data_IF_751907531971
#
_entry.id   IF_751907531971
#
_cell.length_a   1.000
_cell.length_b   1.000
_cell.length_c   1.000
_cell.angle_alpha   90.00
_cell.angle_beta   90.00
_cell.angle_gamma   90.00
#
_symmetry.space_group_name_H-M   'P 1'
#
loop_
_entity.id
_entity.type
_entity.pdbx_description
1 polymer ?
#
# COMPACT_ATOMS: atom_id res chain seq x y z
N UNK A 1 28.48 -5.20 -17.75
CA UNK A 1 27.11 -5.64 -18.03
C UNK A 1 26.12 -4.70 -17.26
N UNK A 2 25.26 -4.11 -17.67
CA UNK A 2 24.82 -3.17 -16.78
C UNK A 2 24.08 -4.12 -16.09
N UNK A 3 24.15 -4.01 -14.98
CA UNK A 3 22.53 -5.20 -13.76
C UNK A 3 21.35 -4.48 -14.30
N UNK A 4 20.91 -5.23 -15.24
CA UNK A 4 19.44 -5.01 -15.75
C UNK A 4 18.39 -5.58 -14.65
N UNK A 5 18.74 -5.94 -13.23
CA UNK A 5 17.86 -5.67 -12.21
C UNK A 5 17.01 -4.23 -11.88
N UNK A 6 16.59 -4.01 -13.25
CA UNK A 6 15.25 -3.03 -12.71
C UNK A 6 14.54 -2.89 -11.24
N UNK A 7 14.85 -2.01 -10.32
CA UNK A 7 15.39 -2.51 -8.87
C UNK A 7 13.91 -2.80 -8.30
N UNK A 8 13.65 -3.62 -8.17
CA UNK A 8 12.27 -4.51 -7.36
C UNK A 8 12.54 -4.34 -5.91
N UNK A 9 11.55 -3.27 -5.98
CA UNK A 9 11.39 -2.44 -4.52
C UNK A 9 10.53 -3.33 -3.39
N UNK A 10 10.84 -4.12 -2.27
CA UNK A 10 10.02 -4.54 -1.49
C UNK A 10 10.00 -4.10 0.14
N UNK A 11 9.03 -4.34 0.72
CA UNK A 11 8.84 -3.95 1.79
C UNK A 11 9.55 -4.60 3.16
N UNK A 12 9.92 -3.88 4.01
CA UNK A 12 10.78 -4.83 5.07
C UNK A 12 9.84 -4.93 5.81
N UNK A 13 8.85 -4.69 5.57
CA UNK A 13 7.78 -5.20 7.45
C UNK A 13 6.44 -4.31 6.87
N UNK A 14 5.41 -4.73 7.53
CA UNK A 14 3.84 -3.86 7.51
C UNK A 14 4.37 -3.48 8.85
N UNK A 15 3.82 -2.31 9.54
CA UNK A 15 3.14 -1.53 10.22
C UNK A 15 1.65 -1.46 10.98
N UNK A 16 0.84 -1.95 11.74
CA UNK A 16 -0.61 -2.35 11.47
C UNK A 16 -0.67 -1.25 12.65
N UNK A 17 -2.07 0.03 12.31
CA UNK A 17 -2.40 0.85 13.40
C UNK A 17 -3.82 0.21 13.80
N UNK A 18 -3.52 -0.30 14.86
CA UNK A 18 -5.14 -1.35 15.15
C UNK A 18 -6.45 -0.42 15.10
N UNK A 19 -6.45 1.03 16.07
CA UNK A 19 -7.29 1.58 15.90
C UNK A 19 -7.57 2.23 14.39
N UNK A 20 -7.15 2.54 13.48
CA UNK A 20 -7.54 3.01 12.00
C UNK A 20 -7.87 1.89 11.59
N UNK A 21 -7.07 0.69 11.26
CA UNK A 21 -7.69 -1.02 10.69
C UNK A 21 -9.25 -0.97 10.92
N UNK A 22 -9.44 -0.62 12.68
CA UNK A 22 -10.95 -0.93 12.87
C UNK A 22 -11.46 0.38 12.47
N UNK A 23 -11.29 1.77 12.56
CA UNK A 23 -12.06 2.87 11.70
C UNK A 23 -12.72 2.64 10.51
N UNK A 24 -11.19 2.31 9.92
CA UNK A 24 -11.44 2.02 8.49
C UNK A 24 -12.43 0.46 8.06
N UNK A 25 -12.83 -0.05 9.20
CA UNK A 25 -13.45 -1.26 8.98
C UNK A 25 -12.98 -2.66 7.99
N UNK A 26 -11.26 -2.45 7.52
CA UNK A 26 -10.48 -3.13 7.14
C UNK A 26 -10.18 -4.00 7.72
N UNK A 27 -10.57 -5.66 7.10
CA UNK A 27 -9.14 -6.55 7.31
C UNK A 27 -7.54 -6.72 7.64
N UNK A 28 -7.09 -7.44 8.88
CA UNK A 28 -5.27 -7.34 8.49
C UNK A 28 -4.93 -7.34 7.18
N UNK A 29 -5.59 -8.16 6.50
CA UNK A 29 -4.46 -8.45 5.27
C UNK A 29 -4.73 -7.47 4.47
N UNK A 30 -6.10 -6.72 4.31
CA UNK A 30 -6.61 -5.50 3.57
C UNK A 30 -5.39 -4.01 4.01
N UNK A 31 -5.50 -3.84 5.03
CA UNK A 31 -4.52 -3.19 5.54
C UNK A 31 -3.20 -3.12 5.43
N UNK A 32 -2.37 -4.83 5.80
CA UNK A 32 -1.17 -5.21 5.19
C UNK A 32 -0.40 -5.02 3.66
N UNK A 33 -1.69 -4.86 2.96
CA UNK A 33 -1.82 -4.92 1.89
C UNK A 33 -1.87 -3.54 1.24
N UNK A 34 -2.51 -2.25 1.64
CA UNK A 34 -2.36 -0.79 1.59
C UNK A 34 -1.49 -0.42 2.34
N UNK A 35 -0.76 -0.67 3.38
CA UNK A 35 0.60 -0.34 3.81
C UNK A 35 1.62 -0.71 3.37
N UNK A 36 1.63 -1.86 2.38
CA UNK A 36 2.76 -2.78 0.97
C UNK A 36 3.02 -1.78 0.14
N UNK A 37 1.40 -1.25 -0.24
CA UNK A 37 1.40 -0.48 -1.81
C UNK A 37 1.83 1.34 -1.17
N UNK A 38 1.41 1.65 0.07
CA UNK A 38 1.82 3.10 0.86
C UNK A 38 2.93 3.09 0.64
N UNK A 39 4.14 2.05 1.46
CA UNK A 39 5.41 1.92 1.40
C UNK A 39 6.36 2.30 0.04
N UNK A 40 5.80 1.45 -0.79
CA UNK A 40 6.36 1.38 -2.20
C UNK A 40 6.10 2.84 -2.93
N UNK A 41 4.83 3.08 -3.12
CA UNK A 41 4.59 4.19 -3.56
C UNK A 41 5.41 5.84 -3.08
N UNK A 42 5.39 5.73 -1.40
CA UNK A 42 6.40 6.73 -1.20
C UNK A 42 7.51 6.79 -1.01
N UNK A 43 8.44 5.34 -1.75
CA UNK A 43 9.80 5.26 -1.68
C UNK A 43 10.37 6.21 -2.38
N UNK A 44 10.06 6.87 -3.24
CA UNK A 44 10.21 7.62 -4.69
C UNK A 44 9.45 8.62 -5.01
N UNK A 45 9.64 10.07 -4.94
CA UNK A 45 8.86 11.14 -4.99
C UNK A 45 8.92 11.42 -6.70
N UNK A 46 9.69 10.77 -7.42
CA UNK A 46 9.80 10.87 -8.64
C UNK A 46 8.85 9.48 -9.23
N UNK A 47 8.65 8.49 -8.64
CA UNK A 47 7.98 7.90 -8.98
C UNK A 47 7.01 6.90 -8.17
N UNK A 48 6.23 7.68 -7.86
CA UNK A 48 5.10 7.59 -6.58
C UNK A 48 4.53 6.62 -6.97
N UNK A 49 4.91 5.45 -7.13
CA UNK A 49 3.96 4.06 -7.54
C UNK A 49 4.68 2.85 -7.35
N UNK A 50 3.77 1.94 -6.76
CA UNK A 50 3.67 0.58 -6.10
C UNK A 50 3.95 -0.40 -7.13
N UNK A 51 4.97 -0.95 -7.85
CA UNK A 51 5.28 -1.64 -9.19
C UNK A 51 5.34 -3.26 -8.49
N UNK A 52 5.29 -3.33 -7.53
CA UNK A 52 5.23 -4.84 -7.48
C UNK A 52 4.60 -5.66 -7.43
N UNK A 53 4.21 -6.67 -8.22
CA UNK A 53 3.96 -7.62 -8.91
C UNK A 53 2.81 -8.46 -7.37
N UNK A 54 1.94 -9.05 -7.67
CA UNK A 54 0.80 -9.30 -7.36
C UNK A 54 1.15 -10.76 -6.28
N UNK A 55 2.22 -11.39 -6.53
CA UNK A 55 2.68 -12.48 -6.74
C UNK A 55 3.84 -12.23 -5.64
N UNK A 56 4.50 -10.99 -6.13
CA UNK A 56 5.53 -10.84 -5.15
C UNK A 56 4.91 -10.09 -3.92
N UNK A 57 4.12 -9.29 -3.71
CA UNK A 57 2.86 -8.79 -2.65
C UNK A 57 2.62 -10.42 -1.95
N UNK A 58 2.36 -11.48 -2.49
CA UNK A 58 1.38 -12.47 -1.77
C UNK A 58 2.53 -13.43 -1.02
N UNK A 59 3.88 -13.51 -1.71
CA UNK A 59 4.54 -13.96 -1.20
C UNK A 59 5.32 -13.18 0.03
N UNK A 60 5.91 -12.13 0.44
CA UNK A 60 6.36 -11.05 1.14
C UNK A 60 4.86 -11.08 2.57
N UNK A 61 3.46 -10.68 2.35
CA UNK A 61 3.08 -10.77 3.09
C UNK A 61 2.48 -12.27 3.84
N UNK A 62 3.11 -13.41 3.22
CA UNK A 62 2.45 -14.86 3.13
C UNK A 62 0.88 -14.76 3.12
N UNK A 63 0.38 -14.17 1.79
CA UNK A 63 -0.86 -14.50 1.24
C UNK A 63 -1.26 -14.61 0.43
N UNK A 64 -2.70 -15.42 0.02
CA UNK A 64 -2.80 -16.65 -0.82
C UNK A 64 -3.18 -15.04 -2.19
N UNK A 65 -2.77 -14.93 -3.38
CA UNK A 65 -2.79 -14.51 -4.49
C UNK A 65 -4.17 -13.55 -4.60
N UNK A 66 -5.15 -14.87 -4.53
CA UNK A 66 -6.65 -14.14 -4.58
C UNK A 66 -6.92 -13.56 -3.20
N UNK A 67 -6.31 -13.20 -1.93
CA UNK A 67 -6.38 -12.28 -1.12
C UNK A 67 -5.96 -11.45 -1.19
N UNK A 68 -4.66 -10.96 -2.31
CA UNK A 68 -4.31 -9.85 -2.43
C UNK A 68 -5.12 -9.35 -3.49
N UNK A 69 -5.83 -9.80 -4.59
CA UNK A 69 -6.46 -9.63 -5.68
C UNK A 69 -8.00 -8.57 -4.88
N UNK A 70 -8.56 -9.23 -4.03
CA UNK A 70 -9.39 -9.03 -3.37
C UNK A 70 -9.55 -7.96 -2.50
N UNK A 71 -8.42 -7.38 -1.76
CA UNK A 71 -7.68 -6.50 -1.08
C UNK A 71 -7.47 -5.41 -1.80
N UNK A 72 -7.10 -5.28 -3.15
CA UNK A 72 -6.74 -4.07 -3.94
C UNK A 72 -7.95 -3.91 -4.35
N UNK A 73 -9.21 -4.58 -4.82
CA UNK A 73 -10.25 -4.36 -4.73
C UNK A 73 -11.23 -3.52 -3.80
N UNK A 74 -10.87 -3.82 -2.77
CA UNK A 74 -11.64 -3.34 -1.58
C UNK A 74 -10.99 -2.12 -1.16
N UNK A 75 -10.04 -1.95 -1.26
CA UNK A 75 -9.18 -0.76 -0.93
C UNK A 75 -9.23 0.18 -2.11
N UNK A 76 -9.45 0.31 -3.38
CA UNK A 76 -9.96 0.50 -4.12
C UNK A 76 -11.10 0.75 -4.41
N UNK A 77 -12.15 0.18 -3.85
CA UNK A 77 -13.76 1.05 -3.94
C UNK A 77 -14.00 1.78 -2.90
N UNK A 78 -12.74 1.97 -1.79
CA UNK A 78 -12.98 2.72 -0.29
C UNK A 78 -12.56 3.65 -0.76
N UNK A 79 -11.61 3.87 -1.77
CA UNK A 79 -10.69 4.96 -1.85
C UNK A 79 -9.18 4.99 -1.21
N UNK A 80 -9.16 4.08 -0.59
CA UNK A 80 -7.47 4.18 -0.19
C UNK A 80 -6.33 3.74 -1.15
N UNK A 81 -6.86 3.43 -2.31
CA UNK A 81 -5.56 3.68 -3.24
C UNK A 81 -5.96 3.51 -4.58
N UNK A 82 -5.64 4.34 -5.34
CA UNK A 82 -5.95 4.32 -6.71
C UNK A 82 -4.85 3.49 -7.73
N UNK A 83 -5.19 3.11 -8.85
CA UNK A 83 -4.72 2.06 -9.94
C UNK A 83 -4.48 4.04 -11.11
N UNK A 84 -3.31 3.40 -11.40
CA UNK A 84 -2.91 4.15 -12.87
C UNK A 84 -2.01 3.24 -14.03
N UNK A 85 -2.04 4.33 -14.89
CA UNK A 85 -1.39 3.04 -16.00
C UNK A 85 0.13 2.88 -15.42
N UNK A 86 0.94 3.58 -14.69
CA UNK A 86 2.23 3.44 -13.91
C UNK A 86 2.15 2.16 -13.09
N UNK A 87 1.24 1.80 -12.00
CA UNK A 87 0.94 0.93 -10.49
C UNK A 87 -0.04 1.77 -9.75
N UNK A 88 0.01 1.08 -8.82
CA UNK A 88 -0.92 1.80 -7.27
C UNK A 88 -0.13 2.33 -7.23
N UNK A 89 -0.91 3.18 -6.03
CA UNK A 89 -0.64 4.21 -5.08
C UNK A 89 -1.67 4.39 -3.99
N UNK A 90 -1.17 4.97 -2.50
CA UNK A 90 -1.60 5.24 -1.62
C UNK A 90 -2.91 6.35 -1.79
N UNK A 91 -3.97 7.03 -1.37
CA UNK A 91 -4.54 7.99 -1.87
C UNK A 91 -4.45 8.71 -0.51
N UNK A 92 -4.32 10.44 -0.33
CA UNK A 92 -4.47 11.54 0.40
C UNK A 92 -5.07 10.95 1.61
N UNK A 93 -6.24 9.77 1.67
CA UNK A 93 -7.40 9.13 2.37
C UNK A 93 -6.75 8.50 2.86
N UNK A 94 -5.95 8.13 2.58
CA UNK A 94 -4.93 6.78 3.36
C UNK A 94 -3.85 7.47 4.51
N UNK A 95 -2.92 8.33 3.52
CA UNK A 95 -2.03 8.71 4.18
C UNK A 95 -2.72 9.51 5.33
N UNK A 96 -3.51 10.33 5.25
CA UNK A 96 -4.65 11.56 6.34
C UNK A 96 -4.61 10.28 7.69
N UNK A 97 -5.05 9.15 7.39
CA UNK A 97 -5.72 8.04 8.19
C UNK A 97 -4.33 7.70 9.16
N UNK A 98 -2.93 7.88 8.59
CA UNK A 98 -1.75 6.51 8.99
C UNK A 98 -0.71 7.51 9.15
N UNK A 99 -0.83 9.09 8.58
CA UNK A 99 1.01 9.65 9.09
C UNK A 99 0.55 10.58 9.70
N UNK A 100 -0.70 11.71 8.84
CA UNK A 100 -0.55 13.10 9.30
C UNK A 100 -1.75 13.09 10.61
N UNK A 101 -1.89 13.82 11.47
CA UNK A 101 -2.92 14.41 11.84
C UNK A 101 -3.06 15.84 11.94
N UNK A 102 -4.21 16.11 11.85
CA UNK A 102 -4.46 17.69 11.72
C UNK A 102 -4.31 17.86 12.91
N UNK A 103 -3.43 19.46 13.48
CA UNK A 103 -2.96 19.88 14.43
C UNK A 103 -4.42 21.37 14.19
N UNK A 104 -4.55 21.49 15.22
CA UNK A 104 -5.52 23.20 15.13
C UNK A 104 -4.79 24.31 15.15
N UNK A 105 -4.60 24.78 14.33
CA UNK A 105 -3.42 25.78 14.32
C UNK A 105 -4.40 27.37 15.54
N UNK A 106 -3.63 27.30 16.61
CA UNK A 106 -4.36 28.31 17.50
C UNK A 106 -4.40 29.56 17.09
#
# INVERSE_FOLDING_TARGET
MIDSTRFKKRPRYTLVLHEVREKLGISFNTYAVVDSIHKLSSSDYRFPYCVMSKEDMAEFLCLSRRTIFRSIDEAQEMGLIERTEHGLRATDKWIRSVEIYSIHAN
#
